data_IF_889145644939
#
_entry.id   IF_889145644939
#
_cell.length_a   1.000
_cell.length_b   1.000
_cell.length_c   1.000
_cell.angle_alpha   90.00
_cell.angle_beta   90.00
_cell.angle_gamma   90.00
#
_symmetry.space_group_name_H-M   'P 1'
#
loop_
_entity.id
_entity.type
_entity.pdbx_description
1 polymer ?
#
# COMPACT_ATOMS: atom_id res chain seq x y z
N UNK A 1 -0.81 -24.97 -27.76
CA UNK A 1 -0.80 -26.07 -26.72
C UNK A 1 -1.15 -25.31 -25.42
N UNK A 2 -2.56 -25.92 -24.73
CA UNK A 2 -2.76 -25.27 -23.65
C UNK A 2 -2.09 -25.15 -22.48
N UNK A 3 -1.79 -24.34 -21.70
CA UNK A 3 -0.75 -24.91 -20.40
C UNK A 3 -1.15 -25.55 -19.75
N UNK A 4 -0.98 -26.59 -18.93
CA UNK A 4 -1.49 -27.66 -18.04
C UNK A 4 -2.34 -26.51 -16.88
N UNK A 5 -3.22 -26.79 -16.25
CA UNK A 5 -3.98 -26.23 -15.13
C UNK A 5 -3.80 -27.04 -13.76
N UNK A 6 -3.29 -25.97 -12.75
CA UNK A 6 -2.96 -26.93 -11.59
C UNK A 6 -3.82 -26.83 -10.66
N UNK A 7 -4.55 -25.55 -10.81
CA UNK A 7 -5.75 -25.30 -9.87
C UNK A 7 -7.38 -24.72 -9.91
N UNK A 8 -7.97 -25.76 -9.25
CA UNK A 8 -9.32 -25.22 -9.26
C UNK A 8 -9.81 -24.08 -8.99
N UNK A 9 -11.35 -23.64 -9.29
CA UNK A 9 -11.60 -22.26 -9.08
C UNK A 9 -11.38 -21.69 -7.55
N UNK A 10 -11.85 -22.41 -6.50
CA UNK A 10 -11.93 -22.72 -5.14
C UNK A 10 -10.33 -22.45 -4.47
N UNK A 11 -9.34 -23.30 -5.26
CA UNK A 11 -8.30 -22.55 -4.88
C UNK A 11 -7.56 -21.51 -5.38
N UNK A 12 -7.82 -21.21 -5.96
CA UNK A 12 -7.47 -19.33 -6.68
C UNK A 12 -8.21 -18.58 -5.64
N UNK A 13 -9.59 -18.86 -5.11
CA UNK A 13 -10.39 -17.61 -4.21
C UNK A 13 -9.93 -17.86 -2.72
N UNK A 14 -9.49 -19.83 -2.66
CA UNK A 14 -9.11 -19.47 -0.97
C UNK A 14 -7.59 -18.81 -0.94
N UNK A 15 -6.75 -19.36 -1.83
CA UNK A 15 -5.33 -18.62 -2.08
C UNK A 15 -5.86 -16.71 -2.22
N UNK A 16 -6.41 -15.80 -2.92
CA UNK A 16 -6.74 -14.75 -2.78
C UNK A 16 -7.41 -14.36 -1.86
N UNK A 17 -8.27 -14.93 -0.71
CA UNK A 17 -8.86 -14.80 0.52
C UNK A 17 -7.94 -14.23 1.34
N UNK A 18 -6.34 -14.51 1.47
CA UNK A 18 -5.21 -14.12 2.39
C UNK A 18 -4.93 -12.68 2.02
N UNK A 19 -5.39 -12.26 1.22
CA UNK A 19 -5.12 -10.23 1.61
C UNK A 19 -6.61 -9.86 2.18
N UNK A 20 -7.47 -10.55 2.47
CA UNK A 20 -8.49 -9.93 3.35
C UNK A 20 -7.65 -10.02 5.14
N UNK A 21 -7.27 -11.24 5.01
CA UNK A 21 -6.30 -11.13 6.40
C UNK A 21 -4.62 -10.41 6.67
N UNK A 22 -4.01 -10.12 5.62
CA UNK A 22 -3.06 -9.20 5.34
C UNK A 22 -3.45 -7.45 5.39
N UNK A 23 -4.62 -7.24 4.53
CA UNK A 23 -5.50 -5.76 4.52
C UNK A 23 -6.02 -5.45 6.24
N UNK A 24 -6.93 -6.57 6.47
CA UNK A 24 -7.30 -6.27 8.04
C UNK A 24 -6.27 -5.79 8.68
N UNK A 25 -5.13 -6.40 8.57
CA UNK A 25 -3.88 -5.28 9.45
C UNK A 25 -3.21 -4.05 8.68
N UNK A 26 -3.38 -4.15 7.60
CA UNK A 26 -2.87 -2.84 6.73
C UNK A 26 -3.63 -1.72 6.97
N UNK A 27 -4.87 -1.82 6.43
CA UNK A 27 -5.93 -1.07 6.44
C UNK A 27 -6.31 -0.35 7.96
N UNK A 28 -6.64 -1.39 9.23
CA UNK A 28 -6.43 -0.66 10.31
C UNK A 28 -5.26 0.03 10.81
N UNK A 29 -4.31 -0.58 10.89
CA UNK A 29 -2.78 0.45 11.04
C UNK A 29 -2.89 1.40 10.25
N UNK A 30 -2.58 1.74 8.69
CA UNK A 30 -2.63 2.49 8.25
C UNK A 30 -3.95 3.76 8.65
N UNK A 31 -4.63 3.70 8.25
CA UNK A 31 -5.85 4.15 8.56
C UNK A 31 -6.16 4.66 10.34
N UNK A 32 -5.93 4.21 11.24
CA UNK A 32 -6.43 4.55 12.83
C UNK A 32 -5.58 4.26 13.81
N UNK A 33 -3.77 3.87 13.51
CA UNK A 33 -2.82 4.17 14.71
C UNK A 33 -2.45 5.13 15.07
N UNK A 34 -2.65 6.09 14.01
CA UNK A 34 -2.35 7.59 14.50
C UNK A 34 -3.60 8.03 15.21
N UNK A 35 -5.02 7.94 14.62
CA UNK A 35 -5.84 8.69 15.63
C UNK A 35 -6.04 7.55 17.18
N UNK A 36 -5.66 6.42 17.21
CA UNK A 36 -5.75 5.71 18.16
C UNK A 36 -4.65 6.47 19.05
N UNK A 37 -3.09 6.57 18.62
CA UNK A 37 -2.38 7.31 19.86
C UNK A 37 -2.40 8.41 20.70
N UNK A 38 -2.71 9.33 19.29
CA UNK A 38 -2.74 10.36 19.83
C UNK A 38 -4.13 11.06 20.72
N UNK A 39 -5.22 10.45 20.01
CA UNK A 39 -6.81 10.72 20.83
C UNK A 39 -6.93 10.12 22.46
N UNK A 40 -6.49 8.39 21.69
CA UNK A 40 -6.62 7.56 23.21
C UNK A 40 -6.10 7.75 24.26
N UNK A 41 -4.76 7.66 23.15
CA UNK A 41 -3.30 7.12 24.56
C UNK A 41 -3.03 8.48 24.75
N UNK A 42 -3.22 9.54 23.92
CA UNK A 42 -2.43 10.98 24.60
C UNK A 42 -0.99 11.19 24.09
N UNK A 43 -0.72 10.27 23.27
CA UNK A 43 1.13 10.83 22.56
C UNK A 43 0.94 11.44 21.74
N UNK A 44 2.36 12.33 21.99
CA UNK A 44 2.25 13.08 20.68
C UNK A 44 2.67 12.76 19.31
N UNK A 45 1.51 13.13 18.20
CA UNK A 45 1.96 13.06 17.32
C UNK A 45 3.05 12.74 15.88
N UNK A 46 4.20 13.86 16.74
CA UNK A 46 5.32 14.17 16.28
C UNK A 46 6.21 12.90 16.43
N UNK A 47 6.00 12.24 17.91
CA UNK A 47 6.98 11.11 18.17
C UNK A 47 6.83 10.23 17.65
N UNK A 48 5.29 9.85 17.70
CA UNK A 48 4.64 8.49 16.96
C UNK A 48 4.95 8.76 15.44
N UNK A 49 4.70 9.55 14.67
CA UNK A 49 4.60 9.82 13.09
C UNK A 49 6.70 9.42 12.78
N UNK A 50 7.25 9.75 14.37
CA UNK A 50 8.63 9.45 13.65
C UNK A 50 9.20 7.92 14.06
N UNK A 51 8.32 7.41 15.36
CA UNK A 51 8.71 5.86 15.32
C UNK A 51 7.90 4.82 14.37
N UNK A 52 7.20 5.41 13.69
CA UNK A 52 6.37 5.00 12.34
C UNK A 52 7.67 4.92 11.73
N UNK A 53 8.63 5.65 11.07
CA UNK A 53 9.13 6.04 10.20
C UNK A 53 10.24 5.14 10.58
N UNK A 54 10.81 5.24 11.58
CA UNK A 54 11.71 4.20 12.21
C UNK A 54 11.57 3.02 11.96
N UNK A 55 10.48 2.51 12.25
CA UNK A 55 10.18 1.03 11.76
C UNK A 55 10.12 0.61 10.54
N UNK A 56 9.40 1.65 9.91
CA UNK A 56 9.44 1.37 8.01
C UNK A 56 10.33 0.74 7.44
N UNK A 57 11.49 1.93 8.01
CA UNK A 57 13.07 1.71 7.78
C UNK A 57 13.33 0.58 7.80
N UNK A 58 13.44 -0.47 9.57
CA UNK A 58 13.85 -1.50 9.37
C UNK A 58 13.16 -2.67 8.22
N UNK A 59 12.12 -2.02 8.79
CA UNK A 59 11.06 -3.12 7.58
C UNK A 59 11.63 -3.71 5.96
N UNK A 60 12.72 -2.59 5.22
CA UNK A 60 12.86 -3.14 4.59
C UNK A 60 14.67 -3.47 4.79
N UNK A 61 15.17 -4.01 5.29
CA UNK A 61 15.76 -4.64 5.68
C UNK A 61 15.98 -6.54 5.95
N UNK A 62 14.88 -6.38 6.76
CA UNK A 62 14.08 -7.75 7.08
C UNK A 62 13.33 -8.46 5.87
N UNK A 63 12.80 -7.46 4.76
CA UNK A 63 12.55 -8.22 3.64
C UNK A 63 13.82 -9.31 3.07
N UNK A 64 15.24 -8.86 2.58
CA UNK A 64 15.99 -9.30 1.90
C UNK A 64 16.21 -11.05 2.95
N UNK A 65 16.41 -10.88 4.34
CA UNK A 65 16.67 -11.80 5.56
C UNK A 65 15.67 -12.66 5.41
N UNK A 66 14.13 -12.36 5.69
CA UNK A 66 12.74 -13.11 5.27
C UNK A 66 12.80 -13.93 4.22
N UNK A 67 12.94 -13.38 2.76
CA UNK A 67 12.87 -13.92 1.36
C UNK A 67 13.93 -15.12 1.53
N UNK A 68 15.40 -14.52 2.09
CA UNK A 68 16.23 -15.84 2.20
C UNK A 68 15.96 -17.03 3.02
N UNK A 69 15.17 -16.64 3.75
CA UNK A 69 14.88 -17.70 5.04
C UNK A 69 13.72 -18.94 4.87
N UNK A 70 12.88 -17.80 3.69
CA UNK A 70 11.45 -18.60 2.87
C UNK A 70 12.54 -19.69 2.03
N UNK A 71 13.53 -19.37 0.94
CA UNK A 71 14.19 -19.75 0.58
C UNK A 71 14.59 -21.08 0.70
N UNK A 72 14.97 -20.97 1.84
CA UNK A 72 16.01 -22.16 2.55
C UNK A 72 15.19 -23.37 3.70
N UNK A 73 14.30 -22.93 3.40
CA UNK A 73 13.09 -23.48 4.24
C UNK A 73 12.61 -25.02 4.11
N UNK A 74 12.54 -25.99 3.95
CA UNK A 74 12.36 -27.38 4.05
C UNK A 74 11.19 -27.66 4.87
N UNK A 75 10.24 -28.05 4.63
CA UNK A 75 9.19 -28.35 5.38
C UNK A 75 8.39 -29.63 5.06
N UNK A 76 7.28 -30.24 5.59
CA UNK A 76 6.55 -31.11 5.13
C UNK A 76 5.29 -30.02 4.61
N UNK A 77 5.16 -29.13 4.88
CA UNK A 77 3.92 -28.03 4.36
C UNK A 77 4.37 -27.59 2.80
N UNK A 78 6.07 -27.62 2.61
CA UNK A 78 6.79 -26.77 1.79
C UNK A 78 7.17 -25.42 2.42
N UNK A 79 7.73 -24.83 1.77
CA UNK A 79 8.60 -23.69 1.93
C UNK A 79 8.21 -22.67 2.30
N UNK A 80 7.08 -21.89 1.50
CA UNK A 80 6.20 -20.92 1.73
C UNK A 80 5.07 -20.63 2.83
N UNK A 81 4.29 -21.69 2.84
CA UNK A 81 3.10 -21.96 3.90
C UNK A 81 3.03 -21.77 5.47
N UNK A 82 4.31 -22.76 5.48
CA UNK A 82 4.44 -22.26 7.49
C UNK A 82 4.52 -20.94 7.70
N UNK A 83 5.66 -20.30 7.33
CA UNK A 83 6.16 -18.86 7.53
C UNK A 83 5.25 -18.01 7.22
N UNK A 84 4.05 -18.60 6.13
CA UNK A 84 3.00 -17.55 6.42
C UNK A 84 1.83 -17.70 7.62
N UNK A 85 1.48 -19.02 7.54
CA UNK A 85 0.75 -19.63 9.21
C UNK A 85 1.48 -18.44 10.38
N UNK A 86 2.55 -19.15 10.80
CA UNK A 86 3.56 -19.26 11.87
C UNK A 86 3.62 -17.20 12.01
N UNK A 87 3.53 -16.43 10.44
CA UNK A 87 4.04 -14.98 10.80
C UNK A 87 2.48 -14.71 11.12
N UNK A 88 1.68 -15.37 10.77
CA UNK A 88 0.42 -14.43 11.02
C UNK A 88 -0.28 -14.89 12.17
N UNK A 89 -0.02 -15.65 13.11
CA UNK A 89 -0.07 -16.10 14.74
C UNK A 89 0.46 -14.89 15.24
N UNK A 90 2.01 -14.45 15.37
CA UNK A 90 2.67 -13.18 15.85
C UNK A 90 1.77 -12.06 15.01
N UNK A 91 1.06 -11.88 13.98
CA UNK A 91 0.72 -10.62 13.50
C UNK A 91 -0.57 -10.25 14.23
N UNK A 92 -1.23 -11.18 14.52
CA UNK A 92 -2.04 -11.20 15.63
C UNK A 92 -2.29 -10.61 17.15
N UNK A 93 -1.09 -11.17 17.62
CA UNK A 93 -0.85 -10.79 18.74
C UNK A 93 -0.29 -9.65 18.95
N UNK A 94 0.46 -9.45 18.22
CA UNK A 94 1.27 -7.98 18.06
C UNK A 94 0.24 -6.39 17.77
N UNK A 95 -0.54 -7.25 16.92
CA UNK A 95 -1.62 -6.14 16.31
C UNK A 95 -2.33 -6.14 17.79
N UNK A 96 -3.04 -7.00 18.43
CA UNK A 96 -3.85 -6.30 19.80
C UNK A 96 -2.63 -5.98 20.88
N UNK A 97 -1.45 -6.10 21.06
CA UNK A 97 -0.67 -6.02 21.51
C UNK A 97 -0.53 -4.06 21.03
N UNK A 98 -0.12 -3.15 20.39
CA UNK A 98 -0.51 -2.30 19.59
C UNK A 98 -1.69 -1.17 19.70
N UNK A 99 -2.83 -2.01 19.78
CA UNK A 99 -3.93 -1.31 20.36
C UNK A 99 -4.28 -2.00 22.14
N UNK A 100 -3.74 -2.41 22.47
CA UNK A 100 -3.91 -2.74 23.82
C UNK A 100 -2.91 -2.24 25.02
N UNK A 101 -2.05 -0.80 24.30
CA UNK A 101 -0.81 -0.19 25.22
C UNK A 101 -1.81 0.07 26.46
N UNK A 102 -1.19 -0.66 27.88
CA UNK A 102 -1.78 0.07 29.44
C UNK A 102 -1.65 1.70 29.26
N UNK A 103 -2.38 2.20 29.80
CA UNK A 103 -2.61 4.02 30.11
C UNK A 103 -2.41 3.89 31.18
N UNK A 104 -1.60 3.18 32.62
CA UNK A 104 -1.47 3.87 33.38
C UNK A 104 -0.04 3.53 33.40
N UNK A 105 0.93 2.86 32.38
CA UNK A 105 2.34 3.60 32.40
C UNK A 105 2.60 4.88 32.14
N UNK A 106 4.07 5.17 32.40
CA UNK A 106 4.20 6.21 31.85
C UNK A 106 4.67 6.66 30.56
N UNK A 107 4.51 7.61 29.75
CA UNK A 107 4.72 8.19 28.43
C UNK A 107 5.81 7.50 28.00
N UNK A 108 7.39 7.58 28.22
CA UNK A 108 8.01 6.79 27.83
C UNK A 108 7.85 5.32 27.61
N UNK A 109 7.51 4.84 28.45
CA UNK A 109 6.93 3.21 28.55
C UNK A 109 6.18 3.09 27.29
N UNK A 110 4.91 3.63 27.16
CA UNK A 110 4.04 3.56 26.00
C UNK A 110 4.49 3.78 24.64
N UNK A 111 5.11 4.94 24.67
CA UNK A 111 5.95 4.76 23.57
C UNK A 111 6.89 3.79 23.15
N UNK A 112 8.03 3.32 23.78
CA UNK A 112 8.76 2.21 23.92
C UNK A 112 7.54 0.55 23.94
N UNK A 113 6.93 0.70 24.44
CA UNK A 113 5.61 -0.69 23.74
C UNK A 113 5.13 -0.58 22.36
N UNK A 114 4.75 0.61 21.75
CA UNK A 114 4.26 0.94 20.85
C UNK A 114 5.46 0.78 19.79
N UNK A 115 6.82 1.19 19.94
CA UNK A 115 7.70 1.15 19.11
C UNK A 115 7.85 -0.43 18.70
N UNK A 116 7.92 -1.06 20.10
CA UNK A 116 8.34 -2.87 20.25
C UNK A 116 7.56 -3.51 19.00
N UNK A 117 5.98 -3.34 19.40
CA UNK A 117 5.31 -3.92 19.48
C UNK A 117 4.81 -3.54 17.59
N UNK A 118 5.05 -2.45 17.02
CA UNK A 118 4.83 -1.87 15.51
C UNK A 118 5.84 -2.45 15.20
N UNK A 119 6.79 -2.28 15.15
CA UNK A 119 8.09 -3.05 14.93
C UNK A 119 8.38 -4.90 14.80
N UNK A 120 7.99 -5.14 15.84
CA UNK A 120 7.55 -7.29 15.74
C UNK A 120 6.77 -7.37 14.58
N UNK A 121 5.39 -6.32 14.69
CA UNK A 121 4.48 -6.75 13.51
C UNK A 121 5.06 -6.27 12.24
N UNK A 122 5.22 -4.96 11.92
CA UNK A 122 5.55 -5.19 10.51
C UNK A 122 6.98 -5.25 10.32
N UNK A 123 7.80 -5.28 10.86
CA UNK A 123 9.48 -5.89 10.88
C UNK A 123 10.05 -7.22 10.26
N UNK A 124 8.86 -7.66 11.26
CA UNK A 124 8.65 -9.26 11.34
C UNK A 124 7.85 -10.34 11.13
N UNK A 125 6.74 -9.88 11.80
CA UNK A 125 5.29 -11.20 11.04
C UNK A 125 5.01 -10.59 10.32
N UNK A 126 4.65 -9.35 9.93
CA UNK A 126 4.06 -9.42 8.97
C UNK A 126 4.49 -9.49 7.52
N UNK A 127 5.74 -8.77 7.51
CA UNK A 127 6.92 -8.99 6.55
C UNK A 127 6.93 -10.78 6.02
N UNK A 128 7.28 -11.29 6.85
CA UNK A 128 7.46 -13.23 7.00
C UNK A 128 6.06 -13.59 6.58
N UNK A 129 5.21 -13.20 6.82
CA UNK A 129 3.66 -13.24 5.75
C UNK A 129 3.17 -13.46 4.75
N UNK A 130 3.72 -12.15 4.43
CA UNK A 130 3.46 -10.95 3.21
C UNK A 130 4.74 -11.79 2.18
N UNK A 131 5.46 -12.26 2.03
CA UNK A 131 7.18 -12.53 1.60
C UNK A 131 6.14 -13.85 1.36
N UNK A 132 6.12 -14.68 2.57
CA UNK A 132 5.80 -15.94 1.88
C UNK A 132 4.46 -16.40 1.14
N UNK A 133 3.53 -15.25 1.13
CA UNK A 133 2.12 -15.10 0.34
C UNK A 133 2.33 -15.18 -0.71
N UNK A 134 3.79 -14.01 -1.05
CA UNK A 134 3.87 -13.68 -2.42
C UNK A 134 4.58 -14.89 -3.26
N UNK A 135 5.84 -15.35 -2.58
CA UNK A 135 6.29 -16.65 -3.21
C UNK A 135 5.52 -17.94 -3.50
N UNK A 136 4.42 -17.60 -2.78
CA UNK A 136 3.11 -18.87 -2.98
C UNK A 136 2.74 -19.01 -4.38
N UNK A 137 2.35 -17.99 -4.65
CA UNK A 137 1.68 -17.72 -6.59
C UNK A 137 2.81 -18.33 -7.12
N UNK A 138 4.24 -18.24 -7.30
CA UNK A 138 5.18 -19.53 -7.93
C UNK A 138 5.01 -20.38 -7.75
N UNK A 139 4.70 -21.09 -6.38
CA UNK A 139 5.24 -22.51 -5.75
C UNK A 139 4.18 -23.22 -5.76
N UNK A 140 2.64 -22.28 -6.10
CA UNK A 140 1.40 -23.38 -6.57
C UNK A 140 1.48 -23.74 -8.02
N UNK A 141 1.47 -22.96 -8.72
CA UNK A 141 1.08 -22.99 -10.21
C UNK A 141 2.33 -22.43 -10.90
N UNK A 142 2.53 -22.98 -12.34
CA UNK A 142 3.94 -22.83 -13.40
C UNK A 142 3.20 -22.03 -14.42
N UNK A 143 1.34 -22.05 -14.57
CA UNK A 143 0.68 -21.21 -15.57
C UNK A 143 0.32 -19.93 -15.30
N UNK A 144 0.72 -18.57 -16.20
CA UNK A 144 0.98 -17.98 -16.05
C UNK A 144 -0.34 -17.04 -15.82
N UNK A 145 -1.40 -17.76 -16.66
CA UNK A 145 -3.07 -17.20 -16.85
C UNK A 145 -3.50 -17.42 -15.34
N UNK A 146 -3.00 -18.62 -14.67
CA UNK A 146 -4.04 -18.91 -13.06
C UNK A 146 -3.09 -17.69 -12.22
N UNK A 147 -1.65 -17.51 -12.40
CA UNK A 147 -1.31 -16.54 -11.74
C UNK A 147 -1.97 -15.25 -11.88
N UNK A 148 -1.87 -14.74 -12.93
CA UNK A 148 -2.77 -13.60 -13.33
C UNK A 148 -4.22 -13.55 -12.58
N UNK A 149 -5.21 -14.52 -12.73
CA UNK A 149 -6.42 -14.83 -11.87
C UNK A 149 -5.96 -15.11 -10.36
N UNK A 150 -4.99 -15.50 -9.88
CA UNK A 150 -4.94 -15.15 -8.60
C UNK A 150 -4.73 -13.90 -7.92
N UNK A 151 -3.91 -13.25 -8.94
CA UNK A 151 -3.85 -11.78 -8.54
C UNK A 151 -4.85 -10.78 -8.47
N UNK A 152 -5.75 -10.86 -9.18
CA UNK A 152 -6.73 -10.20 -9.94
C UNK A 152 -7.94 -11.15 -7.78
N UNK A 153 -7.81 -12.07 -7.77
CA UNK A 153 -8.75 -12.12 -6.42
C UNK A 153 -8.02 -11.51 -5.26
N UNK A 154 -6.90 -11.89 -5.39
CA UNK A 154 -6.23 -10.65 -4.43
C UNK A 154 -6.39 -9.76 -4.30
N UNK A 155 -6.54 -8.85 -5.19
CA UNK A 155 -6.86 -7.05 -5.32
C UNK A 155 -8.17 -6.69 -5.19
N UNK A 156 -9.07 -8.00 -5.76
CA UNK A 156 -10.53 -7.56 -4.98
C UNK A 156 -10.70 -7.94 -3.79
N UNK A 157 -10.36 -8.94 -2.96
CA UNK A 157 -9.95 -9.07 -1.52
C UNK A 157 -9.30 -7.99 -0.64
N UNK A 158 -8.45 -7.12 -1.02
CA UNK A 158 -7.57 -6.45 -0.91
C UNK A 158 -8.57 -4.77 -0.58
N UNK A 159 -9.65 -4.68 -2.07
CA UNK A 159 -9.92 -3.51 -2.07
C UNK A 159 -11.42 -3.68 -0.63
N UNK A 160 -11.82 -4.69 -1.39
CA UNK A 160 -12.97 -4.86 -0.55
C UNK A 160 -13.26 -4.98 1.19
N UNK A 161 -12.01 -5.65 1.58
CA UNK A 161 -11.22 -5.67 2.46
C UNK A 161 -10.74 -4.14 3.61
N UNK A 162 -9.91 -3.37 2.73
CA UNK A 162 -9.75 -1.91 2.97
C UNK A 162 -11.11 -1.24 3.34
N UNK A 163 -11.76 -0.99 2.12
CA UNK A 163 -13.36 -0.17 2.07
C UNK A 163 -14.04 -0.30 3.87
N UNK A 164 -14.24 -1.62 3.58
CA UNK A 164 -14.96 -2.41 5.19
C UNK A 164 -14.48 -1.84 6.28
N UNK A 165 -13.27 -2.10 6.67
CA UNK A 165 -12.13 -1.76 7.52
C UNK A 165 -12.19 -0.27 7.60
N UNK A 166 -12.26 0.67 6.59
CA UNK A 166 -12.19 2.26 7.06
C UNK A 166 -13.61 2.43 7.35
N UNK A 167 -14.64 1.95 6.61
CA UNK A 167 -16.22 2.16 6.97
C UNK A 167 -16.81 2.15 8.22
N UNK A 168 -16.14 1.09 8.90
CA UNK A 168 -16.61 0.32 10.16
C UNK A 168 -15.91 0.28 11.20
N UNK A 169 -14.82 0.80 11.27
CA UNK A 169 -13.76 0.43 12.18
C UNK A 169 -14.45 1.47 13.47
N UNK A 170 -14.32 2.63 13.33
CA UNK A 170 -14.64 3.81 14.10
C UNK A 170 -16.28 3.90 14.84
N UNK A 171 -17.03 3.29 13.74
CA UNK A 171 -18.65 3.11 14.44
C UNK A 171 -18.42 2.01 15.38
N UNK A 172 -17.86 0.70 14.69
CA UNK A 172 -17.54 -0.63 15.72
C UNK A 172 -17.10 -0.10 17.23
N UNK A 173 -16.14 0.67 17.14
CA UNK A 173 -14.70 1.10 18.77
C UNK A 173 -16.12 1.89 19.13
N UNK A 174 -16.91 2.74 18.98
CA UNK A 174 -17.86 3.20 19.71
C UNK A 174 -19.07 2.84 20.52
N UNK A 175 -19.44 1.46 19.39
CA UNK A 175 -20.26 0.34 19.68
C UNK A 175 -20.09 -0.42 20.87
N UNK A 176 -18.49 -0.70 20.82
CA UNK A 176 -18.01 -1.53 21.63
C UNK A 176 -17.32 -1.01 23.12
N UNK A 177 -17.79 0.00 23.44
CA UNK A 177 -17.46 0.71 24.99
C UNK A 177 -16.40 1.89 24.12
N UNK A 178 -16.26 2.28 23.36
CA UNK A 178 -15.72 3.58 22.98
C UNK A 178 -14.24 3.37 23.90
N UNK A 179 -13.45 4.49 23.43
CA UNK A 179 -12.03 4.72 24.36
C UNK A 179 -10.99 3.18 24.17
N UNK A 180 -9.97 3.36 25.02
CA UNK A 180 -9.07 2.26 24.78
C UNK A 180 -9.50 0.95 24.78
N UNK A 181 -10.72 0.49 25.89
CA UNK A 181 -11.52 -0.73 25.35
C UNK A 181 -11.82 -1.42 23.95
N UNK A 182 -12.78 -0.34 23.25
CA UNK A 182 -13.57 -0.38 22.37
C UNK A 182 -12.03 -0.84 21.64
N UNK A 183 -10.98 0.24 20.99
CA UNK A 183 -10.23 0.07 20.43
C UNK A 183 -9.45 -1.87 20.41
N UNK A 184 -9.06 -1.83 21.63
CA UNK A 184 -8.53 -3.39 22.12
C UNK A 184 -9.67 -4.24 21.56
N UNK A 185 -10.94 -4.24 21.71
CA UNK A 185 -12.16 -5.02 21.29
C UNK A 185 -12.12 -5.11 19.81
N UNK A 186 -12.15 -4.18 18.95
CA UNK A 186 -11.72 -4.21 17.39
C UNK A 186 -10.44 -4.81 17.11
N UNK A 187 -9.33 -4.56 17.73
CA UNK A 187 -8.28 -5.44 17.36
C UNK A 187 -8.19 -6.54 17.37
N UNK A 188 -8.79 -7.44 18.71
CA UNK A 188 -9.14 -9.20 18.96
C UNK A 188 -9.87 -9.36 17.79
N UNK A 189 -10.99 -8.90 17.84
CA UNK A 189 -12.02 -9.04 16.70
C UNK A 189 -10.94 -9.38 15.22
N UNK A 190 -10.26 -8.14 14.59
CA UNK A 190 -9.71 -8.13 13.81
C UNK A 190 -8.95 -9.18 13.78
N UNK A 191 -7.90 -9.61 14.82
CA UNK A 191 -7.18 -10.81 15.01
C UNK A 191 -7.52 -11.67 15.06
N UNK A 192 -8.88 -12.20 15.07
CA UNK A 192 -9.44 -13.61 15.02
C UNK A 192 -9.83 -13.65 13.19
N UNK A 193 -10.50 -12.78 12.84
CA UNK A 193 -10.67 -13.01 11.26
C UNK A 193 -9.70 -13.02 10.38
N UNK A 194 -8.30 -12.77 11.18
CA UNK A 194 -7.23 -12.23 10.38
C UNK A 194 -6.74 -13.63 10.65
N UNK A 195 -6.82 -13.99 11.52
CA UNK A 195 -6.06 -15.54 11.77
C UNK A 195 -6.95 -16.71 11.19
N UNK A 196 -7.98 -17.14 10.99
CA UNK A 196 -9.08 -17.70 10.48
C UNK A 196 -9.11 -17.58 9.22
N UNK A 197 -8.93 -16.58 8.41
CA UNK A 197 -8.69 -16.47 6.86
C UNK A 197 -7.56 -16.58 6.43
N UNK A 198 -6.44 -16.12 7.28
CA UNK A 198 -5.07 -16.77 6.58
C UNK A 198 -5.01 -18.04 6.67
N UNK A 199 -5.45 -18.79 7.62
CA UNK A 199 -5.15 -20.27 8.20
C UNK A 199 -5.83 -20.81 6.70
N UNK A 200 -7.47 -20.73 6.25
CA UNK A 200 -7.81 -21.10 5.50
C UNK A 200 -7.19 -20.87 3.98
N UNK A 201 -6.86 -20.03 3.79
CA UNK A 201 -6.33 -19.24 2.58
C UNK A 201 -4.59 -20.18 2.44
N UNK A 202 -4.01 -20.40 3.83
CA UNK A 202 -2.68 -21.52 3.92
C UNK A 202 -3.39 -23.02 3.50
N UNK A 203 -3.88 -23.47 3.69
CA UNK A 203 -4.73 -24.59 3.71
C UNK A 203 -5.84 -25.09 2.02
N UNK A 204 -5.95 -23.75 1.88
CA UNK A 204 -7.12 -23.96 0.26
C UNK A 204 -5.78 -24.87 -1.10
N UNK A 205 -4.30 -24.41 -0.84
CA UNK A 205 -3.57 -24.49 -1.66
C UNK A 205 -2.53 -25.61 -1.42
N UNK A 206 -2.04 -26.02 -2.10
CA UNK A 206 -0.67 -27.03 -1.66
C UNK A 206 0.47 -26.41 -2.52
N UNK A 207 2.01 -26.22 -2.08
CA UNK A 207 2.78 -26.44 -2.94
C UNK A 207 3.50 -27.45 -3.97
N UNK A 208 3.77 -27.32 -5.17
CA UNK A 208 3.87 -28.02 -6.02
C UNK A 208 5.55 -28.74 -5.58
N UNK A 209 5.32 -30.50 -6.07
CA UNK A 209 6.67 -31.17 -5.67
C UNK A 209 7.59 -30.38 -6.46
N UNK A 210 9.07 -30.35 -5.51
CA UNK A 210 10.20 -29.65 -6.28
C UNK A 210 10.95 -30.19 -7.38
N UNK A 211 10.52 -31.42 -7.84
CA UNK A 211 10.97 -31.95 -9.01
C UNK A 211 10.08 -31.40 -9.84
N UNK A 212 8.54 -31.01 -9.64
CA UNK A 212 8.01 -30.11 -10.94
C UNK A 212 8.36 -28.89 -10.98
N UNK A 213 8.73 -27.79 -9.57
CA UNK A 213 9.72 -26.91 -10.00
C UNK A 213 10.82 -26.58 -10.73
N UNK A 214 11.52 -27.65 -10.63
CA UNK A 214 12.91 -27.92 -11.37
C UNK A 214 12.51 -27.83 -12.79
N UNK A 215 12.38 -27.00 -14.08
CA UNK A 215 12.52 -26.91 -15.23
C UNK A 215 14.06 -26.73 -15.51
N UNK A 216 14.88 -27.77 -16.12
CA UNK A 216 16.05 -28.22 -16.81
C UNK A 216 16.40 -27.27 -17.59
N UNK A 217 15.48 -26.79 -18.32
CA UNK A 217 15.55 -25.36 -19.31
C UNK A 217 16.48 -23.75 -18.74
N UNK A 218 15.59 -23.76 -17.49
CA UNK A 218 16.16 -22.51 -17.02
C UNK A 218 17.11 -22.46 -16.48
N UNK A 219 17.63 -23.31 -15.79
CA UNK A 219 19.31 -23.13 -15.35
C UNK A 219 20.03 -22.48 -16.43
N UNK A 220 20.31 -22.48 -17.26
CA UNK A 220 21.35 -22.50 -18.33
C UNK A 220 21.02 -21.68 -19.17
N UNK A 221 19.83 -20.52 -18.78
CA UNK A 221 19.33 -18.98 -19.13
C UNK A 221 19.82 -18.25 -18.17
N UNK A 222 19.78 -18.34 -16.94
CA UNK A 222 20.09 -17.56 -15.61
C UNK A 222 21.82 -17.88 -15.34
N UNK A 223 22.99 -18.68 -15.31
CA UNK A 223 24.08 -19.12 -15.51
C UNK A 223 24.34 -17.95 -16.74
N UNK A 224 23.96 -17.69 -17.53
CA UNK A 224 24.14 -15.99 -18.68
C UNK A 224 23.93 -15.15 -18.43
N UNK A 225 23.32 -14.50 -17.32
CA UNK A 225 23.11 -13.22 -16.91
C UNK A 225 24.13 -13.00 -16.15
N UNK A 226 25.08 -12.24 -16.46
CA UNK A 226 26.34 -11.55 -15.95
C UNK A 226 25.54 -10.96 -14.18
N UNK A 227 26.44 -11.48 -13.26
CA UNK A 227 25.90 -11.81 -12.02
C UNK A 227 26.51 -9.83 -12.07
N UNK A 228 25.09 -9.34 -11.96
CA UNK A 228 25.57 -7.64 -11.71
C UNK A 228 25.75 -7.89 -10.22
N UNK A 229 26.78 -6.97 -9.84
CA UNK A 229 26.95 -6.49 -8.19
C UNK A 229 25.96 -5.28 -8.36
N UNK A 230 25.27 -5.55 -7.04
CA UNK A 230 23.99 -4.68 -6.39
C UNK A 230 24.62 -3.04 -6.94
N UNK A 231 25.53 -2.74 -6.59
CA UNK A 231 26.23 -1.35 -6.99
C UNK A 231 25.97 -0.92 -8.43
N UNK A 232 26.22 -1.71 -9.21
CA UNK A 232 26.25 -1.31 -10.77
C UNK A 232 24.61 -1.47 -11.44
N UNK A 233 24.02 -2.13 -10.45
CA UNK A 233 22.31 -2.46 -11.20
C UNK A 233 21.56 -1.01 -11.04
N UNK A 234 22.17 -0.57 -9.24
CA UNK A 234 21.85 0.64 -8.78
C UNK A 234 22.49 1.91 -9.93
N UNK A 235 23.56 1.63 -10.24
CA UNK A 235 23.73 2.70 -11.21
C UNK A 235 22.73 2.97 -12.08
N UNK A 236 22.96 1.66 -12.98
CA UNK A 236 22.12 1.29 -14.18
C UNK A 236 20.86 2.06 -13.94
N UNK A 237 20.01 2.04 -12.89
CA UNK A 237 18.76 1.89 -12.60
C UNK A 237 18.65 3.87 -12.49
N UNK A 238 19.43 4.42 -11.43
CA UNK A 238 19.87 5.77 -11.69
C UNK A 238 19.98 6.75 -12.27
N UNK A 239 20.79 6.07 -13.52
CA UNK A 239 21.05 6.53 -14.99
C UNK A 239 19.69 6.54 -15.70
N UNK A 240 18.70 6.05 -15.58
CA UNK A 240 17.27 5.74 -16.37
C UNK A 240 16.73 6.60 -15.88
N UNK A 241 16.36 7.91 -16.44
CA UNK A 241 15.34 8.87 -16.01
C UNK A 241 14.37 8.67 -15.79
N UNK A 242 13.54 8.13 -16.14
CA UNK A 242 12.23 7.47 -16.80
C UNK A 242 12.10 6.50 -15.09
N UNK A 243 12.72 5.87 -15.00
CA UNK A 243 12.70 4.83 -13.75
C UNK A 243 12.73 5.62 -12.16
N UNK A 244 13.64 6.98 -12.36
CA UNK A 244 14.00 7.51 -11.58
C UNK A 244 12.43 8.58 -11.01
N UNK A 245 11.78 9.26 -12.00
CA UNK A 245 10.69 9.68 -12.17
C UNK A 245 9.55 8.53 -11.70
N UNK A 246 9.52 7.52 -11.80
CA UNK A 246 8.31 6.42 -11.28
C UNK A 246 9.09 6.26 -10.14
N UNK A 247 10.02 6.15 -9.16
CA UNK A 247 10.83 6.02 -7.48
C UNK A 247 10.08 7.15 -7.23
N UNK A 248 10.08 8.25 -7.90
CA UNK A 248 9.52 9.76 -7.10
C UNK A 248 8.15 10.11 -6.99
N UNK A 249 7.09 8.85 -8.29
CA UNK A 249 5.89 9.05 -7.87
C UNK A 249 5.47 8.31 -7.14
N UNK A 250 6.03 7.20 -7.12
CA UNK A 250 5.56 5.71 -6.12
C UNK A 250 5.64 6.87 -4.62
N UNK A 251 6.64 7.04 -4.16
CA UNK A 251 7.13 8.27 -2.91
C UNK A 251 6.26 9.04 -2.83
N UNK A 252 6.01 9.75 -3.77
CA UNK A 252 4.64 11.17 -3.45
C UNK A 252 3.08 10.23 -3.58
N UNK A 253 2.90 9.28 -4.19
CA UNK A 253 2.02 8.69 -3.94
C UNK A 253 1.49 7.96 -2.47
N UNK A 254 2.45 7.75 -1.80
CA UNK A 254 2.59 7.38 -0.34
C UNK A 254 2.65 7.90 0.21
N UNK A 255 2.80 9.48 0.45
CA UNK A 255 2.70 10.70 0.83
C UNK A 255 1.56 11.28 1.00
N UNK A 256 0.77 11.02 -0.18
CA UNK A 256 -0.71 11.28 -0.68
C UNK A 256 -1.45 10.41 -0.09
N UNK A 257 -1.35 9.19 0.10
CA UNK A 257 -2.24 8.27 0.90
C UNK A 257 -1.94 8.77 2.04
N UNK A 258 -1.34 9.19 3.03
CA UNK A 258 -0.75 9.54 4.98
C UNK A 258 -1.57 10.81 4.84
N UNK A 259 -1.81 11.42 3.88
CA UNK A 259 -2.15 12.66 4.01
C UNK A 259 -4.18 12.27 3.78
N UNK A 260 -4.39 11.82 2.70
CA UNK A 260 -5.79 11.11 2.59
C UNK A 260 -6.06 10.42 4.38
N UNK A 261 -5.35 9.79 4.96
CA UNK A 261 -5.44 9.40 6.24
C UNK A 261 -5.60 10.32 7.31
N UNK A 262 -5.60 11.47 7.22
CA UNK A 262 -6.01 12.92 8.27
C UNK A 262 -7.46 12.94 7.92
N UNK A 263 -8.72 12.49 6.78
CA UNK A 263 -9.76 12.80 6.99
C UNK A 263 -10.47 12.36 7.62
N UNK A 264 -9.65 10.81 9.05
CA UNK A 264 -10.22 10.89 10.09
C UNK A 264 -10.43 12.09 10.89
N UNK A 265 -9.35 12.82 11.11
CA UNK A 265 -9.04 13.99 11.40
C UNK A 265 -9.98 15.10 11.48
N UNK A 266 -10.02 15.06 9.46
CA UNK A 266 -10.71 16.37 9.24
C UNK A 266 -12.76 15.78 9.25
N UNK A 267 -12.89 14.65 9.31
CA UNK A 267 -14.02 14.37 9.74
C UNK A 267 -14.68 14.41 10.73
N UNK A 268 -14.04 14.29 12.16
CA UNK A 268 -13.72 14.55 13.40
C UNK A 268 -13.60 15.77 13.79
N UNK A 269 -12.94 16.50 13.56
CA UNK A 269 -12.67 17.95 14.50
C UNK A 269 -12.94 18.94 13.44
N UNK A 270 -13.29 18.88 11.71
CA UNK A 270 -14.12 19.96 11.28
C UNK A 270 -15.63 19.06 10.77
N UNK A 271 -15.56 17.99 10.08
CA UNK A 271 -17.24 18.02 9.86
C UNK A 271 -18.39 17.37 10.95
N UNK A 272 -17.19 17.45 12.32
CA UNK A 272 -17.65 16.74 13.48
C UNK A 272 -18.80 16.13 13.55
N UNK A 273 -18.18 14.19 12.48
CA UNK A 273 -18.82 13.46 12.16
C UNK A 273 -17.35 12.21 12.01
N UNK A 274 -17.11 11.73 12.54
CA UNK A 274 -15.93 10.86 12.39
C UNK A 274 -16.44 9.57 11.14
N UNK A 275 -17.61 8.88 11.22
CA UNK A 275 -18.36 8.27 10.33
C UNK A 275 -18.07 8.86 8.94
N UNK A 276 -17.99 9.99 8.61
CA UNK A 276 -17.71 10.24 6.91
C UNK A 276 -16.57 9.87 6.80
N UNK A 277 -15.62 9.23 7.23
CA UNK A 277 -14.35 8.89 7.26
C UNK A 277 -14.91 8.06 5.99
N UNK A 278 -15.59 6.99 6.52
CA UNK A 278 -16.00 5.69 5.98
C UNK A 278 -16.30 6.12 4.34
N UNK A 279 -17.72 7.23 4.30
CA UNK A 279 -17.99 7.43 3.59
C UNK A 279 -17.11 8.09 2.19
N UNK A 280 -16.21 9.04 2.55
CA UNK A 280 -14.93 9.06 1.71
C UNK A 280 -14.17 8.44 1.00
N UNK A 281 -13.87 7.34 1.93
CA UNK A 281 -13.16 5.88 1.39
C UNK A 281 -14.24 5.07 0.34
N UNK A 282 -15.10 5.23 0.54
CA UNK A 282 -16.30 4.56 -0.60
C UNK A 282 -15.92 5.66 -1.51
N UNK A 283 -16.31 7.12 -1.46
CA UNK A 283 -16.06 7.72 -2.80
C UNK A 283 -14.50 7.59 -3.25
N UNK A 284 -13.24 6.92 -2.87
CA UNK A 284 -12.45 6.93 -3.35
C UNK A 284 -11.98 5.60 -3.90
N UNK A 285 -12.48 4.58 -3.21
CA UNK A 285 -12.56 3.25 -3.45
C UNK A 285 -13.41 3.12 -4.65
N UNK A 286 -14.56 2.75 -4.74
CA UNK A 286 -15.70 2.51 -6.44
C UNK A 286 -14.85 3.01 -6.89
N UNK A 287 -15.28 4.85 -7.81
CA UNK A 287 -14.58 5.13 -8.95
C UNK A 287 -13.35 4.63 -9.39
N UNK A 288 -12.35 4.22 -7.86
CA UNK A 288 -10.91 3.56 -8.41
C UNK A 288 -10.85 2.80 -8.78
N UNK A 289 -11.78 1.32 -8.32
CA UNK A 289 -11.97 0.42 -9.23
C UNK A 289 -12.66 0.38 -10.41
N UNK A 290 -13.18 0.74 -10.47
CA UNK A 290 -14.02 1.05 -11.71
C UNK A 290 -13.25 1.69 -12.68
N UNK A 291 -12.52 2.15 -12.67
CA UNK A 291 -11.27 3.03 -13.93
C UNK A 291 -9.99 1.72 -14.27
N UNK A 292 -9.79 1.43 -12.65
CA UNK A 292 -8.89 0.15 -13.15
C UNK A 292 -9.04 -0.85 -13.90
N UNK A 293 -10.49 -1.39 -13.53
CA UNK A 293 -11.41 -2.56 -15.12
C UNK A 293 -11.28 -1.80 -15.74
N UNK A 294 -11.35 -0.78 -16.61
CA UNK A 294 -11.30 -0.11 -17.53
C UNK A 294 -10.25 0.68 -18.58
N UNK A 295 -9.21 0.19 -17.40
CA UNK A 295 -7.52 0.85 -17.88
C UNK A 295 -7.22 0.38 -19.17
N UNK A 296 -7.03 -1.18 -19.53
CA UNK A 296 -6.95 -2.13 -20.28
C UNK A 296 -7.69 -1.35 -21.34
N UNK A 297 -8.77 -1.33 -21.64
CA UNK A 297 -9.31 -0.92 -22.68
C UNK A 297 -8.98 0.45 -23.10
N UNK A 298 -8.72 1.50 -22.22
CA UNK A 298 -8.86 3.21 -22.37
C UNK A 298 -7.29 2.84 -22.89
N UNK A 299 -6.10 2.16 -22.48
CA UNK A 299 -4.93 2.30 -22.71
C UNK A 299 -4.72 1.81 -24.60
N UNK A 300 -5.63 0.32 -24.88
CA UNK A 300 -5.58 0.10 -25.99
C UNK A 300 -6.43 1.10 -27.26
N UNK A 301 -7.66 1.54 -26.60
CA UNK A 301 -8.25 2.84 -27.64
C UNK A 301 -7.08 4.04 -27.98
N UNK A 302 -5.97 4.24 -27.03
CA UNK A 302 -5.24 5.72 -26.97
C UNK A 302 -3.96 5.38 -27.22
N UNK A 303 -3.83 4.22 -27.94
CA UNK A 303 -2.83 3.67 -28.55
C UNK A 303 -1.45 3.80 -27.22
N UNK A 304 -1.37 3.64 -26.12
CA UNK A 304 -0.16 4.26 -25.32
C UNK A 304 -1.12 4.44 -24.07
N UNK A 305 0.19 4.33 -23.21
CA UNK A 305 -0.14 4.71 -21.59
C UNK A 305 -0.45 6.11 -21.64
N UNK A 306 1.06 6.52 -21.97
CA UNK A 306 1.65 8.08 -22.13
C UNK A 306 0.72 9.29 -21.71
N UNK A 307 -0.29 9.19 -22.95
CA UNK A 307 -1.61 10.02 -23.00
C UNK A 307 -2.97 10.33 -22.27
N UNK A 308 -2.85 8.43 -21.81
CA UNK A 308 -4.18 8.06 -21.12
C UNK A 308 -4.08 9.20 -19.65
N UNK A 309 -2.63 8.65 -18.98
CA UNK A 309 -2.09 8.97 -17.87
C UNK A 309 -2.15 10.37 -17.86
N UNK A 310 -1.51 11.16 -18.50
CA UNK A 310 -1.20 12.80 -18.48
C UNK A 310 -2.61 13.14 -18.52
N UNK A 311 -3.57 12.90 -18.67
CA UNK A 311 -5.27 13.32 -18.97
C UNK A 311 -6.02 13.23 -18.11
N UNK A 312 -5.67 11.74 -17.44
CA UNK A 312 -6.69 11.20 -16.14
C UNK A 312 -6.10 11.70 -14.81
N UNK A 313 -4.88 11.98 -14.95
CA UNK A 313 -4.04 12.45 -13.81
C UNK A 313 -4.80 14.07 -14.00
N UNK A 314 -4.26 15.01 -14.67
CA UNK A 314 -4.77 16.26 -14.78
C UNK A 314 -6.36 16.59 -14.26
N UNK A 315 -6.71 15.50 -15.42
CA UNK A 315 -8.80 15.68 -14.36
C UNK A 315 -8.47 15.27 -13.00
N UNK A 316 -7.44 14.36 -12.33
CA UNK A 316 -7.73 14.01 -10.95
C UNK A 316 -7.15 15.32 -10.27
N UNK A 317 -6.10 16.26 -10.60
CA UNK A 317 -5.90 17.25 -10.26
C UNK A 317 -6.69 18.53 -10.26
N UNK A 318 -7.57 18.65 -11.12
CA UNK A 318 -8.48 19.80 -11.13
C UNK A 318 -9.25 19.63 -10.25
N UNK A 319 -9.88 18.15 -10.06
CA UNK A 319 -10.61 17.60 -8.77
C UNK A 319 -10.30 17.48 -7.59
N UNK A 320 -8.93 17.32 -7.61
CA UNK A 320 -8.98 17.84 -6.10
C UNK A 320 -8.37 19.19 -5.85
N UNK A 321 -8.33 20.00 -6.70
CA UNK A 321 -8.44 21.51 -6.72
C UNK A 321 -10.19 21.61 -5.48
N UNK A 322 -10.90 21.57 -6.68
CA UNK A 322 -12.22 21.54 -6.68
C UNK A 322 -12.65 21.00 -5.05
N UNK A 323 -12.37 19.69 -4.19
CA UNK A 323 -12.49 19.55 -3.43
C UNK A 323 -12.36 20.26 -2.23
N UNK A 324 -10.83 21.01 -2.48
CA UNK A 324 -10.39 21.60 -1.81
C UNK A 324 -10.90 23.35 -1.65
N UNK A 325 -11.50 23.63 -2.29
CA UNK A 325 -12.52 24.62 -2.70
C UNK A 325 -13.74 24.58 -2.17
N UNK A 326 -14.53 23.72 -2.40
CA UNK A 326 -15.52 22.88 -2.18
C UNK A 326 -15.13 22.85 -0.42
N UNK A 327 -14.27 21.97 0.46
CA UNK A 327 -14.01 22.18 1.87
C UNK A 327 -13.34 23.74 2.30
N UNK A 328 -13.23 24.71 1.73
CA UNK A 328 -13.20 25.90 2.50
C UNK A 328 -14.49 26.44 1.88
N UNK A 329 -15.81 25.87 1.59
CA UNK A 329 -16.75 26.94 1.47
C UNK A 329 -17.89 26.66 2.95
N UNK A 330 -17.72 27.50 3.52
CA UNK A 330 -18.45 27.43 5.04
C UNK A 330 -18.42 26.23 5.53
N UNK A 331 -18.74 25.67 6.38
CA UNK A 331 -18.86 24.43 7.26
C UNK A 331 -18.19 23.28 5.95
N UNK A 332 -17.74 23.76 5.21
CA UNK A 332 -17.33 22.24 4.00
C UNK A 332 -18.86 21.92 3.29
N UNK A 333 -19.00 21.89 2.08
CA UNK A 333 -19.60 21.28 1.16
C UNK A 333 -19.43 19.93 0.79
N UNK A 334 -19.75 18.67 1.97
CA UNK A 334 -19.78 17.45 1.77
C UNK A 334 -20.09 16.99 0.61
N UNK A 335 -21.00 17.57 -0.09
CA UNK A 335 -22.05 16.26 -1.36
C UNK A 335 -21.06 16.94 -2.07
N UNK A 336 -20.33 18.41 -2.61
CA UNK A 336 -19.49 18.51 -3.26
C UNK A 336 -18.12 18.04 -3.73
N UNK A 337 -17.28 17.79 -2.27
CA UNK A 337 -16.49 17.35 -1.57
C UNK A 337 -16.40 15.70 -2.23
N UNK A 338 -17.54 14.89 -1.85
CA UNK A 338 -17.35 13.38 -2.14
C UNK A 338 -18.14 13.47 -3.92
N UNK A 339 -18.32 14.26 -4.59
CA UNK A 339 -18.52 14.16 -5.74
C UNK A 339 -16.84 14.43 -6.79
N UNK A 340 -16.24 15.51 -6.47
CA UNK A 340 -14.89 15.59 -6.73
C UNK A 340 -13.69 14.48 -6.31
N UNK A 341 -14.17 14.10 -5.22
CA UNK A 341 -13.30 12.81 -4.32
C UNK A 341 -13.39 11.66 -5.41
N UNK A 342 -14.53 11.51 -5.89
CA UNK A 342 -15.12 10.28 -6.55
C UNK A 342 -14.31 10.39 -7.87
N UNK A 343 -14.30 11.90 -8.52
CA UNK A 343 -14.03 11.74 -10.32
C UNK A 343 -11.80 12.34 -9.83
N UNK A 344 -11.98 12.77 -8.79
CA UNK A 344 -10.34 12.30 -8.82
C UNK A 344 -9.67 11.28 -8.57
N UNK A 345 -10.47 9.96 -7.72
CA UNK A 345 -10.60 8.47 -8.02
C UNK A 345 -10.84 8.36 -9.24
N UNK A 346 -11.12 8.66 -10.13
CA UNK A 346 -11.45 7.94 -11.89
C UNK A 346 -10.13 8.56 -12.19
N UNK A 347 -9.66 9.35 -12.34
CA UNK A 347 -8.81 9.72 -12.74
C UNK A 347 -6.73 9.35 -12.37
N UNK A 348 -7.21 8.71 -11.33
CA UNK A 348 -5.94 8.48 -10.70
C UNK A 348 -5.62 6.51 -11.05
N UNK A 349 -7.20 6.07 -11.62
CA UNK A 349 -7.40 4.48 -11.59
C UNK A 349 -6.08 4.17 -12.74
N UNK A 350 -5.87 5.14 -14.54
CA UNK A 350 -5.42 4.45 -15.68
C UNK A 350 -4.06 4.30 -14.71
N UNK A 351 -3.14 5.15 -14.21
CA UNK A 351 -1.89 5.20 -13.88
C UNK A 351 -2.12 4.03 -12.56
N UNK A 352 -2.55 3.75 -11.98
CA UNK A 352 -2.65 2.40 -10.77
C UNK A 352 -2.35 1.14 -11.44
N UNK A 353 -3.53 1.65 -12.82
CA UNK A 353 -3.84 -0.13 -13.37
C UNK A 353 -2.57 -0.09 -14.87
N UNK A 354 -1.75 1.08 -15.24
CA UNK A 354 -0.71 0.72 -15.99
C UNK A 354 0.78 0.81 -15.31
N UNK A 355 0.97 1.09 -14.23
CA UNK A 355 1.64 1.47 -13.78
C UNK A 355 3.12 0.26 -13.77
N UNK A 356 2.83 -0.85 -13.91
CA UNK A 356 3.85 -2.09 -13.90
C UNK A 356 4.37 -2.36 -15.37
N UNK A 357 3.32 -1.72 -16.18
CA UNK A 357 3.67 -1.80 -17.76
C UNK A 357 4.57 -1.08 -18.02
N UNK A 358 4.24 0.73 -17.27
CA UNK A 358 5.35 1.58 -17.49
C UNK A 358 6.49 1.32 -17.08
N UNK A 359 6.76 0.76 -15.88
CA UNK A 359 7.85 0.12 -15.01
C UNK A 359 8.85 -0.82 -16.14
N UNK A 360 8.10 -1.73 -16.96
CA UNK A 360 8.23 -2.49 -18.45
C UNK A 360 9.17 -2.10 -19.20
N UNK A 361 8.17 -1.03 -19.86
CA UNK A 361 8.65 0.11 -20.58
C UNK A 361 10.25 0.89 -20.46
N UNK A 362 9.86 1.04 -18.91
CA UNK A 362 11.77 1.58 -18.25
C UNK A 362 12.46 0.62 -18.51
N UNK A 363 12.28 -0.59 -18.06
CA UNK A 363 13.48 -1.76 -18.49
C UNK A 363 13.69 -1.68 -19.95
N UNK A 364 12.89 -2.07 -20.56
CA UNK A 364 13.41 -1.76 -22.17
C UNK A 364 14.27 -0.85 -22.47
N UNK A 365 13.70 0.68 -22.24
CA UNK A 365 14.71 1.41 -22.08
C UNK A 365 15.80 1.37 -22.00
N UNK A 366 16.18 0.65 -20.62
CA UNK A 366 17.62 0.64 -20.36
C UNK A 366 18.68 -0.06 -21.32
N UNK A 367 17.77 -1.54 -21.93
CA UNK A 367 18.41 -2.55 -22.58
C UNK A 367 18.45 -1.86 -24.16
N UNK A 368 17.18 -0.78 -24.34
CA UNK A 368 18.05 -0.40 -25.93
C UNK A 368 18.81 0.84 -25.64
N UNK A 369 19.00 1.11 -24.72
CA UNK A 369 19.94 2.18 -24.75
C UNK A 369 21.73 1.47 -23.98
N UNK A 370 21.83 0.75 -23.01
CA UNK A 370 22.66 0.41 -22.18
C UNK A 370 22.79 -1.34 -22.80
N UNK A 371 22.47 -1.80 -23.56
CA UNK A 371 22.65 -3.47 -23.81
C UNK A 371 22.67 -4.15 -22.72
N UNK A 372 21.50 -4.18 -21.59
CA UNK A 372 21.63 -4.62 -20.07
C UNK A 372 20.61 -4.71 -19.53
N UNK A 373 20.03 -6.34 -19.58
CA UNK A 373 19.01 -6.14 -18.55
C UNK A 373 18.82 -6.16 -17.32
N UNK A 374 17.90 -5.53 -16.33
CA UNK A 374 17.88 -5.10 -15.24
C UNK A 374 16.32 -5.39 -14.72
N UNK A 375 15.72 -6.51 -15.47
CA UNK A 375 14.01 -6.37 -15.19
C UNK A 375 13.49 -7.06 -13.63
N UNK A 376 14.44 -7.80 -13.39
CA UNK A 376 13.38 -7.66 -11.66
C UNK A 376 14.38 -6.41 -10.69
N UNK A 377 15.43 -5.86 -11.08
CA UNK A 377 15.40 -4.94 -9.94
C UNK A 377 15.04 -3.76 -10.71
N UNK A 378 14.28 -3.53 -11.19
CA UNK A 378 13.48 -2.49 -12.27
C UNK A 378 12.27 -2.15 -11.03
N UNK A 379 11.29 -3.64 -10.58
CA UNK A 379 10.64 -3.74 -9.62
C UNK A 379 10.74 -3.21 -8.89
N UNK A 380 12.10 -3.40 -7.95
CA UNK A 380 12.21 -2.31 -6.75
C UNK A 380 11.96 -1.27 -6.17
N UNK A 381 11.89 0.03 -7.47
CA UNK A 381 11.18 0.50 -7.25
C UNK A 381 9.92 1.39 -6.35
N UNK A 382 9.08 0.08 -6.36
CA UNK A 382 7.80 -0.05 -5.73
C UNK A 382 7.77 -0.65 -4.41
N UNK A 383 8.80 -1.60 -3.84
CA UNK A 383 8.97 -1.28 -2.56
C UNK A 383 9.86 -0.34 -1.79
N UNK A 384 10.47 0.45 -2.81
CA UNK A 384 11.17 1.52 -2.01
C UNK A 384 10.36 2.27 -1.82
N UNK A 385 9.44 2.95 -3.14
CA UNK A 385 8.18 3.90 -2.78
C UNK A 385 7.32 3.56 -1.72
N UNK A 386 6.98 2.30 -1.42
CA UNK A 386 6.06 2.03 -0.42
C UNK A 386 6.36 2.16 0.94
N UNK A 387 7.98 2.00 1.29
CA UNK A 387 8.93 1.96 2.68
C UNK A 387 9.22 3.18 2.94
N UNK A 388 10.14 3.65 1.90
CA UNK A 388 10.67 5.30 2.35
C UNK A 388 8.98 6.36 1.93
N UNK A 389 8.05 6.44 1.07
CA UNK A 389 7.43 7.27 0.83
C UNK A 389 6.28 7.00 2.06
N UNK A 390 6.18 5.81 2.26
CA UNK A 390 5.12 5.31 3.24
C UNK A 390 6.10 5.56 5.12
N UNK A 391 7.08 5.44 5.44
CA UNK A 391 7.81 6.09 6.52
C UNK A 391 7.53 7.71 6.59
N UNK A 392 8.18 8.31 5.57
CA UNK A 392 8.47 9.73 5.28
C UNK A 392 6.66 10.80 5.65
N UNK A 393 5.61 9.92 4.56
CA UNK A 393 4.39 10.03 4.77
C UNK A 393 3.69 10.37 6.18
N UNK A 394 4.00 9.31 6.80
CA UNK A 394 3.50 9.28 7.96
C UNK A 394 4.25 10.20 9.27
N UNK A 395 5.43 10.02 9.25
CA UNK A 395 6.64 11.06 9.82
C UNK A 395 6.17 12.94 9.53
N UNK A 396 5.75 13.24 8.08
CA UNK A 396 5.01 14.30 7.89
C UNK A 396 3.68 14.66 8.47
N UNK A 397 2.85 13.57 8.26
CA UNK A 397 1.58 14.15 8.93
C UNK A 397 1.48 14.08 10.88
N UNK A 398 2.49 13.09 11.30
CA UNK A 398 2.59 13.79 12.65
C UNK A 398 3.48 14.76 13.08
N UNK A 399 4.62 15.02 12.38
CA UNK A 399 5.10 16.53 12.54
C UNK A 399 4.36 17.80 12.45
N UNK A 400 3.30 17.63 11.19
CA UNK A 400 2.62 18.48 11.06
C UNK A 400 1.43 19.18 12.12
N UNK A 401 1.16 17.74 12.52
CA UNK A 401 0.05 17.75 13.59
C UNK A 401 0.52 18.38 15.06
N UNK A 402 1.65 17.73 15.13
CA UNK A 402 2.37 18.19 16.70
C UNK A 402 2.58 19.86 16.22
N UNK A 403 3.39 19.96 15.26
CA UNK A 403 3.33 21.62 14.99
C UNK A 403 1.98 22.57 15.01
N UNK A 404 1.03 21.96 14.70
CA UNK A 404 -0.38 22.21 15.15
C UNK A 404 -0.68 22.87 16.07
N UNK A 405 -0.28 22.54 16.96
CA UNK A 405 -0.65 22.24 18.49
C UNK A 405 -2.01 21.53 18.72
N UNK A 406 -1.70 20.41 18.23
CA UNK A 406 -2.79 19.62 17.97
C UNK A 406 -3.27 18.83 19.97
N UNK A 407 -4.08 19.01 20.54
CA UNK A 407 -4.35 18.55 21.74
C UNK A 407 -5.66 17.84 21.96
N UNK A 408 -5.62 16.26 21.90
CA UNK A 408 -6.25 15.56 21.87
C UNK A 408 -7.51 15.51 23.51
N UNK A 409 -7.03 16.12 24.20
CA UNK A 409 -7.75 16.57 25.76
C UNK A 409 -8.85 17.77 25.09
N UNK A 410 -8.29 18.66 23.50
CA UNK A 410 -9.74 19.18 23.59
C UNK A 410 -10.88 18.92 22.61
N UNK A 411 -12.05 18.91 22.93
CA UNK A 411 -13.65 18.79 21.79
C UNK A 411 -12.92 20.03 20.94
N UNK A 412 -12.72 21.41 20.89
CA UNK A 412 -12.42 22.00 19.85
C UNK A 412 -10.94 22.56 19.74
N UNK A 413 -10.74 22.20 18.30
CA UNK A 413 -8.62 22.15 18.82
C UNK A 413 -9.06 23.62 18.29
N UNK A 414 -7.36 24.38 18.61
CA UNK A 414 -7.26 25.66 17.97
C UNK A 414 -7.02 25.63 16.77
N UNK A 415 -7.03 26.96 16.40
CA UNK A 415 -7.44 27.74 14.87
C UNK A 415 -5.87 27.00 13.64
N UNK A 416 -5.04 26.75 14.68
CA UNK A 416 -3.95 26.59 14.34
C UNK A 416 -3.91 25.36 14.20
N UNK A 417 -4.47 24.41 14.06
CA UNK A 417 -4.78 22.83 13.99
C UNK A 417 -5.70 22.45 13.19
N UNK A 418 -6.65 23.13 12.99
CA UNK A 418 -7.94 23.42 12.19
C UNK A 418 -6.93 23.67 10.97
N UNK A 419 -7.05 25.03 10.64
CA UNK A 419 -5.87 25.41 9.38
C UNK A 419 -5.31 24.20 9.09
N UNK A 420 -4.20 23.48 10.01
CA UNK A 420 -3.37 22.63 9.74
C UNK A 420 -4.07 21.50 9.15
N UNK A 421 -5.25 21.06 9.64
CA UNK A 421 -5.84 19.85 9.46
C UNK A 421 -6.17 20.13 7.45
N UNK A 422 -6.84 21.72 7.33
CA UNK A 422 -7.56 21.87 6.33
C UNK A 422 -6.36 21.33 4.76
N UNK A 423 -5.40 22.25 5.40
CA UNK A 423 -4.15 21.99 5.05
C UNK A 423 -3.71 20.43 4.11
N UNK A 424 -3.67 19.69 5.14
CA UNK A 424 -3.55 18.06 5.47
C UNK A 424 -3.77 17.84 4.62
N UNK A 425 -5.33 17.75 4.28
CA UNK A 425 -6.45 17.27 3.83
C UNK A 425 -6.77 17.54 2.41
N UNK A 426 -6.64 18.72 1.88
CA UNK A 426 -7.29 19.53 0.94
C UNK A 426 -6.12 19.92 -0.11
N UNK A 427 -5.20 20.83 0.71
CA UNK A 427 -4.24 21.15 -0.01
C UNK A 427 -2.85 20.95 -0.53
N UNK A 428 -2.35 19.90 0.32
CA UNK A 428 -1.47 19.00 0.03
C UNK A 428 -1.47 18.02 -1.01
N UNK A 429 -2.67 16.75 -0.51
CA UNK A 429 -3.23 16.09 -1.93
C UNK A 429 -3.32 16.75 -3.36
N UNK A 430 -4.06 18.01 -3.28
CA UNK A 430 -4.36 18.73 -4.38
C UNK A 430 -2.44 18.38 -5.32
N UNK A 431 -1.69 19.74 -3.83
CA UNK A 431 -0.31 19.88 -4.58
C UNK A 431 0.67 18.43 -5.14
N UNK A 432 0.11 17.54 -4.59
CA UNK A 432 0.92 16.17 -4.42
C UNK A 432 0.44 15.64 -6.04
N UNK A 433 -1.19 16.06 -6.62
CA UNK A 433 -1.23 15.52 -7.69
C UNK A 433 -0.75 16.27 -9.04
N UNK A 434 -0.90 16.97 -8.57
CA UNK A 434 0.11 18.55 -9.42
C UNK A 434 1.46 18.22 -9.71
N UNK A 435 2.17 17.68 -9.05
CA UNK A 435 3.31 17.44 -9.28
C UNK A 435 3.53 16.33 -10.03
N UNK A 436 2.69 15.18 -9.41
CA UNK A 436 2.50 13.46 -10.40
C UNK A 436 2.02 13.88 -11.69
N UNK A 437 1.48 14.86 -12.03
CA UNK A 437 0.98 14.95 -12.96
C UNK A 437 1.67 15.70 -13.72
N UNK A 438 2.65 16.53 -13.49
CA UNK A 438 3.84 17.33 -14.37
C UNK A 438 5.21 15.90 -14.42
N UNK A 439 5.27 15.53 -13.36
CA UNK A 439 6.25 14.37 -13.32
C UNK A 439 5.62 13.33 -15.12
N UNK A 440 4.33 12.66 -14.86
CA UNK A 440 3.76 11.77 -15.70
C UNK A 440 3.90 12.67 -17.39
N UNK A 441 3.81 13.54 -17.07
CA UNK A 441 3.60 14.86 -18.56
C UNK A 441 5.21 14.74 -19.29
N UNK A 442 6.46 14.55 -18.78
CA UNK A 442 7.22 14.18 -19.17
C UNK A 442 7.69 12.99 -18.97
N UNK A 443 7.17 11.39 -18.79
CA UNK A 443 6.97 10.49 -18.68
C UNK A 443 7.06 9.71 -20.15
N UNK A 444 7.35 10.00 -20.86
CA UNK A 444 7.64 9.81 -22.39
C UNK A 444 8.37 8.58 -22.81
N UNK A 445 8.43 7.50 -21.82
CA UNK A 445 9.24 6.46 -22.35
C UNK A 445 8.77 5.54 -23.19
N UNK A 446 7.63 4.93 -23.79
CA UNK A 446 6.93 4.18 -25.05
C UNK A 446 7.44 5.09 -26.15
N UNK A 447 7.40 6.86 -26.53
CA UNK A 447 7.94 7.52 -27.44
C UNK A 447 9.47 7.12 -27.88
N UNK A 448 10.36 7.04 -26.82
CA UNK A 448 11.63 6.69 -26.59
C UNK A 448 12.05 5.82 -27.03
N UNK A 449 11.31 4.88 -26.55
CA UNK A 449 11.71 3.21 -26.93
C UNK A 449 11.40 2.88 -28.73
N UNK A 450 10.12 3.76 -28.80
CA UNK A 450 10.13 3.66 -30.55
C UNK A 450 11.18 4.03 -31.27
N UNK A 451 11.39 5.28 -31.45
CA UNK A 451 12.59 6.32 -31.67
C UNK A 451 13.97 5.08 -31.42
N UNK A 452 14.23 4.43 -30.33
CA UNK A 452 15.58 3.75 -30.32
C UNK A 452 15.33 2.62 -31.13
N UNK A 453 14.24 1.73 -31.36
CA UNK A 453 14.00 0.85 -32.29
C UNK A 453 13.73 1.20 -33.47
N UNK A 454 13.59 2.23 -34.05
CA UNK A 454 13.02 2.86 -35.34
C UNK A 454 14.79 3.51 -35.87
N UNK A 455 16.09 3.54 -34.96
CA UNK A 455 17.26 3.50 -35.11
C UNK A 455 18.13 2.71 -35.22
N UNK A 456 17.75 1.75 -34.81
CA UNK A 456 18.51 0.21 -35.04
C UNK A 456 17.90 -0.68 -36.59
#
# INVERSE_FOLDING_TARGET
MTEKRYLKWYNKVGYGSGDIAGNVVYAFLSSFVMIYLTNTVGLNPGIVGTLIAVSKLLDGVTDIFFGSLIDKTHSKMGKARPWMLYGYIGCAITLVAIFAIPTNLGQFAQYAWFLIAYTLLNAVFYTANNIAYSALTALITKNSAEQVEMGSWRFMFAFATSLLIQSITLGAVTALGGGAAGWRTVAIIYAIIGLIVNTLSVFSVKELPEGELEDTTDKKEIEQDEKYNLVQAAKLLAGNKYYMMICVTYILQQIYGAMISMGTYYATYILGNQNLFGVFSWAINIPLIIALVFTPTLVAKWNGMYKLNVMSYTLATISRALVAVAGYMGSGNVTLMLLFTAIAALGQGPWQGDMNAVIAACSEYTWLTKHKRVDGTMYSCTSLGVKLGGGLGTAITGWLLAASHFDSALTVQPDSCINMLKIMYLVIPFALDAIITFLLSHMKVEEANEKLRAAV
#
